data_IF_536513993490
#
_entry.id   IF_536513993490
#
_cell.length_a   1.000
_cell.length_b   1.000
_cell.length_c   1.000
_cell.angle_alpha   90.00
_cell.angle_beta   90.00
_cell.angle_gamma   90.00
#
_symmetry.space_group_name_H-M   'P 1'
#
loop_
_entity.id
_entity.type
_entity.pdbx_description
1 polymer ?
#
# COMPACT_ATOMS: atom_id res chain seq x y z
N UNK A 1 -48.98 -14.12 3.96
CA UNK A 1 -47.56 -14.34 3.53
C UNK A 1 -47.26 -13.60 2.49
N UNK A 2 -47.21 -13.61 1.36
CA UNK A 2 -46.97 -12.85 0.06
C UNK A 2 -46.71 -11.36 0.16
N UNK A 3 -47.71 -10.71 0.92
CA UNK A 3 -47.16 -8.98 1.15
C UNK A 3 -46.47 -8.85 2.38
N UNK A 4 -46.23 -9.65 2.76
CA UNK A 4 -45.02 -9.63 4.49
C UNK A 4 -43.74 -9.90 3.70
N UNK A 5 -43.37 -10.76 2.60
CA UNK A 5 -43.08 -10.70 1.97
C UNK A 5 -42.05 -9.92 0.62
N UNK A 6 -42.98 -9.78 0.02
CA UNK A 6 -43.00 -7.94 -0.58
C UNK A 6 -42.67 -6.96 0.22
N UNK A 7 -42.75 -6.58 1.15
CA UNK A 7 -42.52 -5.56 2.20
C UNK A 7 -41.38 -5.79 2.40
N UNK A 8 -40.15 -7.22 3.01
CA UNK A 8 -39.46 -7.62 3.58
C UNK A 8 -38.20 -7.45 2.34
N UNK A 9 -38.67 -7.65 0.73
CA UNK A 9 -37.87 -7.52 -0.23
C UNK A 9 -37.56 -5.80 -0.88
N UNK A 10 -39.03 -5.33 -0.21
CA UNK A 10 -38.79 -4.06 -0.18
C UNK A 10 -38.13 -2.94 0.03
N UNK A 11 -38.05 -3.22 1.74
CA UNK A 11 -37.19 -3.02 2.85
C UNK A 11 -35.86 -2.98 2.49
N UNK A 12 -35.66 -4.33 2.35
CA UNK A 12 -34.37 -5.20 1.86
C UNK A 12 -33.36 -4.05 0.57
N UNK A 13 -34.15 -3.97 -0.40
CA UNK A 13 -34.23 -2.89 -1.47
C UNK A 13 -33.82 -1.28 -1.47
N UNK A 14 -35.04 -0.77 -0.15
CA UNK A 14 -34.83 0.73 0.43
C UNK A 14 -33.49 0.77 1.57
N UNK A 15 -33.27 -0.01 2.22
CA UNK A 15 -32.08 -0.03 2.64
C UNK A 15 -30.65 -0.38 2.22
N UNK A 16 -30.87 -1.17 0.86
CA UNK A 16 -29.82 -1.32 0.12
C UNK A 16 -29.37 -0.48 -0.54
N UNK A 17 -30.33 0.68 -1.04
CA UNK A 17 -30.46 1.53 -2.10
C UNK A 17 -29.79 3.09 -1.32
N UNK A 18 -30.31 3.13 0.35
CA UNK A 18 -29.85 3.65 1.51
C UNK A 18 -28.26 3.46 1.44
N UNK A 19 -27.88 2.11 1.34
CA UNK A 19 -26.33 1.62 1.32
C UNK A 19 -25.69 2.10 0.10
N UNK A 20 -26.07 2.14 -0.73
CA UNK A 20 -25.75 2.60 -1.93
C UNK A 20 -25.36 4.24 -1.99
N UNK A 21 -26.07 4.92 -1.63
CA UNK A 21 -25.88 6.47 -1.58
C UNK A 21 -25.12 6.68 -0.45
N UNK A 22 -24.81 5.98 0.29
CA UNK A 22 -23.75 5.91 1.95
C UNK A 22 -22.27 5.69 1.64
N UNK A 23 -21.90 4.84 0.67
CA UNK A 23 -21.09 3.92 0.45
C UNK A 23 -20.51 4.14 -0.91
N UNK A 24 -21.29 4.99 -2.06
CA UNK A 24 -20.81 5.73 -3.02
C UNK A 24 -20.06 7.27 -2.93
N UNK A 25 -19.03 7.36 -2.88
CA UNK A 25 -18.02 8.50 -2.95
C UNK A 25 -17.81 8.98 -4.46
N UNK A 26 -18.12 10.74 -4.08
CA UNK A 26 -17.87 11.09 -5.74
C UNK A 26 -16.81 11.92 -5.36
N UNK A 27 -15.76 11.68 -6.00
CA UNK A 27 -14.08 12.17 -5.69
C UNK A 27 -14.26 12.98 -7.06
N UNK A 28 -14.17 12.30 -8.15
CA UNK A 28 -13.59 13.10 -9.65
C UNK A 28 -14.98 12.41 -10.44
N UNK A 29 -15.12 13.65 -11.13
CA UNK A 29 -16.01 12.68 -12.33
C UNK A 29 -14.87 12.45 -13.69
N UNK A 30 -14.67 11.41 -13.96
CA UNK A 30 -16.06 10.40 -13.95
C UNK A 30 -15.69 9.38 -13.43
N UNK A 31 -15.27 8.90 -12.75
CA UNK A 31 -14.83 7.90 -11.58
C UNK A 31 -16.06 7.83 -10.59
N UNK A 32 -16.65 6.70 -10.05
CA UNK A 32 -17.61 6.09 -9.01
C UNK A 32 -16.89 5.71 -7.84
N UNK A 33 -16.94 5.79 -6.83
CA UNK A 33 -16.18 4.25 -5.65
C UNK A 33 -17.00 4.13 -4.95
N UNK A 34 -17.04 2.60 -4.98
CA UNK A 34 -17.93 1.79 -3.82
C UNK A 34 -17.12 1.05 -3.15
N UNK A 35 -17.28 1.21 -1.94
CA UNK A 35 -16.87 0.50 -0.90
C UNK A 35 -15.58 0.79 -0.82
N UNK A 36 -15.32 2.18 -1.29
CA UNK A 36 -13.78 2.39 -1.32
C UNK A 36 -13.32 2.68 -0.09
N UNK A 37 -11.90 2.66 0.03
CA UNK A 37 -11.25 3.69 0.98
C UNK A 37 -11.79 4.83 1.58
N UNK A 38 -11.72 5.62 2.86
CA UNK A 38 -11.90 6.92 2.56
C UNK A 38 -11.40 7.46 1.92
N UNK A 39 -11.32 8.60 0.94
CA UNK A 39 -10.91 9.49 0.26
C UNK A 39 -10.70 10.66 0.59
N UNK A 40 -9.19 11.11 1.42
CA UNK A 40 -9.26 12.41 1.03
C UNK A 40 -8.89 13.55 0.19
N UNK A 41 -9.71 14.43 -0.71
CA UNK A 41 -9.03 14.96 -1.66
C UNK A 41 -7.43 15.47 -1.71
N UNK A 42 -7.07 16.28 -0.07
CA UNK A 42 -5.31 16.34 -0.31
C UNK A 42 -4.80 15.76 -0.28
N UNK A 43 -5.09 14.20 -0.41
CA UNK A 43 -3.88 13.25 -0.35
C UNK A 43 -3.90 12.89 -1.88
N UNK A 44 -2.73 13.06 -2.62
CA UNK A 44 -2.48 12.11 -3.85
C UNK A 44 -2.80 10.53 -3.77
N UNK A 45 -2.54 9.95 -3.25
CA UNK A 45 -2.45 8.43 -3.15
C UNK A 45 -3.90 8.21 -2.86
N UNK A 46 -5.32 9.15 -2.07
CA UNK A 46 -6.50 8.63 -2.20
C UNK A 46 -6.86 8.55 -3.44
N UNK A 47 -6.63 10.11 -4.53
CA UNK A 47 -7.02 9.74 -5.71
C UNK A 47 -6.29 9.56 -6.53
N UNK A 48 -5.01 8.77 -6.48
CA UNK A 48 -4.32 8.53 -7.30
C UNK A 48 -4.92 8.15 -9.02
N UNK A 49 -5.39 6.76 -8.43
CA UNK A 49 -6.52 6.19 -9.85
C UNK A 49 -7.10 7.15 -10.49
N UNK A 50 -8.00 7.85 -9.77
CA UNK A 50 -9.54 8.60 -10.42
C UNK A 50 -8.03 9.71 -11.29
N UNK A 51 -7.37 10.35 -10.92
CA UNK A 51 -6.28 11.38 -11.24
C UNK A 51 -5.34 10.42 -12.88
N UNK A 52 -5.07 9.62 -12.63
CA UNK A 52 -4.46 8.25 -13.83
C UNK A 52 -5.67 8.48 -14.85
N UNK A 53 -7.19 7.90 -14.67
CA UNK A 53 -8.20 7.83 -15.40
C UNK A 53 -8.74 9.19 -15.77
N UNK A 54 -8.03 10.27 -15.11
CA UNK A 54 -8.44 11.74 -16.00
C UNK A 54 -7.10 12.33 -17.01
N UNK A 55 -6.49 12.17 -16.62
CA UNK A 55 -5.10 12.17 -17.14
C UNK A 55 -4.80 12.09 -18.61
N UNK A 56 -5.06 10.24 -18.04
CA UNK A 56 -4.81 9.64 -19.34
C UNK A 56 -5.99 9.54 -20.33
N UNK A 57 -7.19 10.13 -19.94
CA UNK A 57 -8.66 9.88 -21.12
C UNK A 57 -9.11 8.91 -21.05
N UNK A 58 -9.11 8.01 -19.99
CA UNK A 58 -9.47 6.40 -20.24
C UNK A 58 -10.82 6.37 -20.58
N UNK A 59 -11.74 7.41 -20.07
CA UNK A 59 -13.42 7.18 -20.21
C UNK A 59 -13.50 8.24 -21.24
N UNK A 60 -14.74 7.24 -22.40
CA UNK A 60 -14.88 8.18 -22.76
C UNK A 60 -15.85 9.86 -22.47
N UNK A 61 -16.71 10.37 -23.37
CA UNK A 61 -17.23 11.73 -22.83
C UNK A 61 -18.53 11.09 -22.73
N UNK A 62 -19.16 11.48 -21.58
CA UNK A 62 -20.77 11.05 -21.22
C UNK A 62 -20.77 9.87 -20.31
N UNK A 63 -19.60 8.76 -20.41
CA UNK A 63 -19.51 7.80 -19.64
C UNK A 63 -19.12 7.84 -18.49
N UNK A 64 -19.06 6.40 -17.53
CA UNK A 64 -18.67 6.29 -16.32
C UNK A 64 -17.85 5.16 -15.73
N UNK A 65 -16.93 5.12 -15.53
CA UNK A 65 -15.44 3.95 -14.56
C UNK A 65 -16.11 3.74 -13.17
N UNK A 66 -16.65 2.44 -12.63
CA UNK A 66 -17.16 2.07 -11.57
C UNK A 66 -15.78 1.59 -10.49
N UNK A 67 -14.90 2.34 -9.86
CA UNK A 67 -13.94 1.45 -8.81
C UNK A 67 -15.07 0.87 -7.61
N UNK A 68 -14.64 -0.25 -7.76
CA UNK A 68 -15.30 -1.03 -6.11
C UNK A 68 -14.11 -1.82 -5.16
N UNK A 69 -14.48 -1.59 -4.02
CA UNK A 69 -12.92 -2.49 -2.96
C UNK A 69 -14.14 -2.87 -1.69
N UNK A 70 -12.76 -2.63 -0.37
CA UNK A 70 -13.47 -3.88 0.25
C UNK A 70 -14.00 -3.51 1.38
N UNK A 71 -14.15 -2.44 1.62
CA UNK A 71 -14.98 -1.27 2.65
C UNK A 71 -16.32 -0.97 3.01
N UNK A 72 -17.13 -2.68 2.48
CA UNK A 72 -18.68 -2.61 2.76
C UNK A 72 -19.18 -4.25 2.62
N UNK A 73 -20.48 -3.89 2.33
CA UNK A 73 -20.79 -5.04 2.09
C UNK A 73 -20.68 -5.84 0.52
N UNK A 74 -19.77 -6.58 0.00
CA UNK A 74 -19.64 -7.20 -1.46
C UNK A 74 -20.98 -7.52 -1.93
N UNK A 75 -21.68 -7.85 -1.57
CA UNK A 75 -23.14 -7.85 -2.32
C UNK A 75 -23.54 -6.22 -2.99
N UNK A 76 -22.88 -5.26 -3.06
CA UNK A 76 -23.04 -4.19 -4.02
C UNK A 76 -22.53 -4.03 -5.30
N UNK A 77 -22.10 -5.19 -5.79
CA UNK A 77 -21.73 -5.47 -6.84
C UNK A 77 -22.69 -5.74 -8.12
N UNK A 78 -23.93 -6.49 -7.45
CA UNK A 78 -25.15 -6.51 -8.19
C UNK A 78 -25.84 -5.79 -8.92
N UNK A 79 -25.39 -3.98 -8.35
CA UNK A 79 -25.97 -3.39 -8.37
C UNK A 79 -25.53 -1.85 -8.91
N UNK A 80 -24.29 -2.24 -9.13
CA UNK A 80 -23.04 -1.66 -9.99
C UNK A 80 -22.50 -1.62 -11.44
N UNK A 81 -23.11 -0.74 -12.05
CA UNK A 81 -22.96 -1.19 -13.75
C UNK A 81 -21.26 -1.01 -13.95
N UNK A 82 -21.44 -2.27 -15.14
CA UNK A 82 -20.26 -2.16 -16.38
C UNK A 82 -19.96 -1.02 -16.64
N UNK A 83 -18.34 -0.27 -17.32
CA UNK A 83 -17.23 -1.96 -16.24
C UNK A 83 -16.91 -1.19 -15.16
N UNK A 84 -16.63 -2.43 -14.52
CA UNK A 84 -16.19 -2.13 -13.18
C UNK A 84 -14.67 -2.77 -12.48
N UNK A 85 -13.72 -1.77 -12.08
CA UNK A 85 -12.50 -1.66 -11.60
C UNK A 85 -12.68 -2.49 -10.26
N UNK A 86 -12.43 -3.32 -10.02
CA UNK A 86 -11.84 -3.91 -8.39
C UNK A 86 -10.80 -3.56 -8.07
N UNK A 87 -10.06 -2.98 -7.01
CA UNK A 87 -9.02 -2.45 -6.58
C UNK A 87 -8.61 -2.51 -4.66
N UNK A 88 -7.93 -2.88 -4.37
CA UNK A 88 -7.56 -2.89 -2.75
C UNK A 88 -6.28 -2.98 -2.57
N UNK A 89 -6.34 -1.90 -1.71
CA UNK A 89 -5.13 -1.70 -0.61
C UNK A 89 -4.41 -2.64 0.88
N UNK A 90 -6.27 -3.43 0.93
CA UNK A 90 -5.77 -4.24 1.85
C UNK A 90 -5.57 -5.94 1.58
N UNK A 91 -4.44 -6.60 2.28
CA UNK A 91 -5.13 -7.92 2.13
C UNK A 91 -5.75 -8.84 2.76
N UNK A 92 -6.43 -9.55 1.30
CA UNK A 92 -7.64 -10.20 1.47
C UNK A 92 -7.27 -11.65 1.62
N UNK A 93 -6.10 -12.01 1.45
CA UNK A 93 -6.00 -13.64 1.55
C UNK A 93 -5.49 -13.98 2.96
N UNK A 94 -5.94 -13.33 4.24
CA UNK A 94 -6.15 -13.69 5.61
C UNK A 94 -6.86 -12.87 5.75
N UNK A 95 -7.66 -13.55 7.16
CA UNK A 95 -8.60 -13.06 8.01
C UNK A 95 -8.16 -12.74 9.45
N UNK A 96 -6.53 -12.69 9.73
CA UNK A 96 -5.86 -12.45 10.99
C UNK A 96 -6.36 -10.38 10.74
N UNK A 97 -6.67 -10.00 9.57
CA UNK A 97 -6.49 -8.40 9.60
C UNK A 97 -7.79 -7.87 9.75
N UNK A 98 -9.04 -8.73 8.76
CA UNK A 98 -10.42 -8.81 8.74
C UNK A 98 -10.81 -9.79 8.40
N UNK A 99 -11.72 -10.42 9.06
CA UNK A 99 -12.44 -11.55 8.50
C UNK A 99 -13.85 -11.09 7.52
N UNK A 100 -14.03 -10.24 7.12
CA UNK A 100 -14.83 -9.21 6.40
C UNK A 100 -14.27 -8.98 5.10
N UNK A 101 -12.95 -8.28 4.98
CA UNK A 101 -12.41 -8.07 3.88
C UNK A 101 -11.96 -9.59 3.13
N UNK A 102 -11.53 -10.55 4.01
CA UNK A 102 -11.22 -12.29 3.88
C UNK A 102 -12.72 -12.65 2.68
N UNK A 103 -13.47 -12.01 2.98
CA UNK A 103 -14.89 -12.55 1.95
C UNK A 103 -14.96 -12.07 0.30
N UNK A 104 -13.67 -11.12 0.34
CA UNK A 104 -13.33 -10.03 -1.11
C UNK A 104 -12.34 -11.49 -2.01
N UNK A 105 -13.06 -12.70 -2.43
CA UNK A 105 -12.07 -13.58 -2.58
C UNK A 105 -11.77 -13.76 -3.88
N UNK A 106 -10.58 -14.49 -4.77
CA UNK A 106 -10.75 -14.35 -5.87
C UNK A 106 -12.05 -14.39 -6.48
N UNK A 107 -13.17 -14.98 -6.29
CA UNK A 107 -14.36 -15.29 -7.19
C UNK A 107 -15.12 -13.95 -7.23
N UNK A 108 -14.72 -13.27 -6.18
CA UNK A 108 -15.07 -11.38 -6.49
C UNK A 108 -14.56 -10.64 -7.15
N UNK A 109 -13.03 -10.49 -7.71
CA UNK A 109 -12.42 -10.82 -8.86
C UNK A 109 -12.90 -10.70 -9.83
N UNK A 110 -13.21 -11.59 -10.32
CA UNK A 110 -13.28 -12.33 -11.14
C UNK A 110 -14.85 -11.83 -11.59
N UNK A 111 -15.36 -11.15 -10.87
CA UNK A 111 -16.54 -10.64 -11.28
C UNK A 111 -16.96 -9.26 -11.63
N UNK A 112 -15.70 -8.75 -11.45
CA UNK A 112 -15.33 -7.22 -12.23
C UNK A 112 -14.60 -7.56 -13.52
N UNK A 113 -14.71 -6.20 -14.39
CA UNK A 113 -13.92 -6.21 -15.81
C UNK A 113 -12.68 -6.15 -15.62
N UNK A 114 -11.65 -5.60 -14.73
CA UNK A 114 -10.21 -5.35 -14.76
C UNK A 114 -10.25 -5.86 -13.19
N UNK A 115 -9.28 -6.46 -12.85
CA UNK A 115 -8.89 -6.32 -11.01
C UNK A 115 -7.76 -6.19 -10.52
N UNK A 116 -7.46 -5.54 -9.69
CA UNK A 116 -5.99 -5.02 -9.30
C UNK A 116 -5.97 -5.03 -8.05
N UNK A 117 -4.35 -5.51 -7.90
CA UNK A 117 -3.80 -5.60 -6.51
C UNK A 117 -2.14 -6.59 -6.30
N UNK A 118 -2.25 -6.91 -5.31
CA UNK A 118 -1.02 -7.56 -4.47
C UNK A 118 -0.51 -8.70 -5.73
N UNK A 119 -1.03 -9.64 -6.33
CA UNK A 119 -1.01 -10.94 -6.68
C UNK A 119 0.40 -11.39 -7.86
N UNK A 120 1.41 -12.00 -7.50
CA UNK A 120 2.07 -12.18 -8.56
C UNK A 120 1.29 -13.21 -9.87
N UNK A 121 0.42 -13.93 -9.74
CA UNK A 121 0.17 -14.80 -11.14
C UNK A 121 -1.00 -15.28 -10.86
N UNK A 122 -2.05 -14.57 -11.16
CA UNK A 122 -3.80 -13.86 -10.79
C UNK A 122 -3.94 -14.25 -12.72
N UNK A 123 -4.93 -15.49 -12.96
CA UNK A 123 -5.34 -15.40 -14.09
C UNK A 123 -7.13 -16.00 -14.18
N UNK A 124 -7.61 -15.41 -14.82
CA UNK A 124 -9.14 -15.46 -14.62
C UNK A 124 -9.59 -15.60 -16.13
N UNK A 125 -10.37 -16.49 -16.35
CA UNK A 125 -11.36 -16.49 -17.60
C UNK A 125 -11.79 -15.25 -18.79
N UNK A 126 -12.24 -14.57 -17.73
CA UNK A 126 -13.06 -13.44 -18.59
C UNK A 126 -12.99 -11.63 -17.82
N UNK A 127 -11.97 -11.88 -16.62
CA UNK A 127 -11.08 -10.37 -16.28
C UNK A 127 -9.68 -10.40 -16.52
N UNK A 128 -9.17 -9.01 -16.75
CA UNK A 128 -7.61 -8.90 -16.71
C UNK A 128 -7.33 -8.86 -14.90
N UNK A 129 -6.46 -8.99 -14.80
CA UNK A 129 -5.52 -9.08 -13.46
C UNK A 129 -4.33 -8.02 -13.90
N UNK A 130 -4.03 -7.25 -12.97
CA UNK A 130 -2.91 -6.78 -12.89
C UNK A 130 -2.34 -6.29 -11.51
N UNK A 131 -1.30 -6.79 -11.24
CA UNK A 131 -0.59 -6.18 -10.24
C UNK A 131 0.10 -4.48 -9.85
N UNK A 132 -0.66 -3.60 -9.10
CA UNK A 132 -0.55 -2.43 -8.97
C UNK A 132 0.03 -2.39 -7.08
N UNK A 133 0.47 -2.71 -6.51
CA UNK A 133 0.68 -2.77 -5.23
C UNK A 133 0.19 -1.11 -4.57
N UNK A 134 0.13 -0.41 -3.61
CA UNK A 134 -0.51 0.55 -3.17
C UNK A 134 0.66 1.13 -3.02
N UNK A 135 2.16 0.77 -2.81
CA UNK A 135 2.79 1.95 -2.57
C UNK A 135 3.37 2.86 -3.82
N UNK A 136 2.95 1.94 -4.96
CA UNK A 136 2.66 2.77 -6.26
C UNK A 136 2.17 4.50 -6.41
N UNK A 137 0.96 4.05 -5.42
CA UNK A 137 0.63 5.65 -5.36
C UNK A 137 0.91 6.48 -4.24
N UNK A 138 1.91 6.14 -3.11
CA UNK A 138 2.54 6.67 -2.04
C UNK A 138 3.62 7.65 -3.01
N UNK A 139 4.65 6.46 -3.66
CA UNK A 139 5.74 7.37 -4.03
C UNK A 139 6.11 7.42 -6.01
N UNK A 140 5.10 7.56 -7.00
CA UNK A 140 4.90 7.49 -8.01
C UNK A 140 4.09 8.60 -8.58
N UNK A 141 3.77 9.33 -8.97
CA UNK A 141 2.94 10.46 -9.14
C UNK A 141 2.34 9.38 -10.54
N UNK A 142 1.06 9.89 -10.46
CA UNK A 142 0.23 9.77 -11.59
C UNK A 142 0.70 9.60 -13.19
N UNK A 143 0.69 11.03 -13.35
CA UNK A 143 1.77 11.34 -14.76
C UNK A 143 2.56 11.43 -14.76
N UNK A 144 3.97 10.77 -14.17
CA UNK A 144 5.21 10.22 -14.38
C UNK A 144 5.02 9.42 -15.61
N UNK A 145 6.12 9.97 -16.74
CA UNK A 145 6.89 8.92 -17.62
C UNK A 145 8.08 8.27 -17.32
N UNK A 146 8.32 7.75 -17.94
CA UNK A 146 9.52 7.00 -17.66
C UNK A 146 10.75 7.59 -17.18
N UNK A 147 11.12 9.06 -17.39
CA UNK A 147 12.33 9.24 -17.07
C UNK A 147 11.87 10.18 -15.46
N UNK A 148 10.56 10.26 -15.25
CA UNK A 148 10.39 10.66 -13.90
C UNK A 148 10.13 9.59 -12.97
N UNK A 149 9.95 8.61 -13.61
CA UNK A 149 10.26 6.99 -12.33
C UNK A 149 11.44 7.11 -12.23
N UNK A 150 12.60 7.26 -13.46
CA UNK A 150 14.04 6.93 -13.00
C UNK A 150 14.31 7.98 -12.06
N UNK A 151 14.50 8.69 -12.39
CA UNK A 151 14.41 10.15 -11.59
C UNK A 151 14.45 9.81 -9.86
N UNK A 152 13.18 9.38 -9.89
CA UNK A 152 12.36 9.24 -8.27
C UNK A 152 13.28 8.32 -7.64
N UNK A 153 13.43 6.89 -8.68
CA UNK A 153 14.22 5.97 -8.16
C UNK A 153 16.07 6.47 -8.19
N UNK A 154 16.39 7.07 -9.15
CA UNK A 154 17.95 7.42 -8.83
C UNK A 154 18.25 8.65 -7.80
N UNK A 155 17.09 9.29 -7.27
CA UNK A 155 17.40 10.02 -5.88
C UNK A 155 17.01 9.17 -5.18
N UNK A 156 15.65 8.11 -4.68
CA UNK A 156 16.22 7.24 -3.81
C UNK A 156 17.28 6.47 -3.08
N UNK A 157 17.89 5.97 -4.67
CA UNK A 157 19.29 5.24 -4.77
C UNK A 157 20.77 6.07 -4.21
N UNK A 158 20.23 7.46 -4.06
CA UNK A 158 21.15 8.55 -3.76
C UNK A 158 21.88 8.44 -2.39
N UNK A 159 22.98 8.13 -1.82
CA UNK A 159 23.27 7.74 -0.85
C UNK A 159 23.37 8.98 0.08
N UNK A 160 23.27 10.23 -0.42
CA UNK A 160 23.45 11.56 -0.06
C UNK A 160 22.09 11.82 1.00
N UNK A 161 21.12 11.06 0.47
CA UNK A 161 18.93 11.16 1.13
C UNK A 161 19.99 10.11 2.27
N UNK A 162 19.89 9.69 2.67
CA UNK A 162 20.08 8.77 4.13
C UNK A 162 21.92 9.17 4.75
N UNK A 163 22.42 10.87 4.34
CA UNK A 163 23.58 11.19 5.08
C UNK A 163 22.65 12.76 5.59
N UNK A 164 23.55 12.62 7.16
CA UNK A 164 22.35 13.84 7.77
C UNK A 164 22.40 13.80 9.25
N UNK A 165 21.70 14.72 9.93
CA UNK A 165 21.90 14.93 11.11
C UNK A 165 20.72 13.34 11.66
N UNK A 166 20.97 11.76 11.93
CA UNK A 166 20.13 11.24 12.35
C UNK A 166 20.83 10.78 13.54
N UNK A 167 20.62 11.46 14.98
CA UNK A 167 21.27 11.49 15.48
C UNK A 167 20.01 10.16 16.59
N UNK A 168 18.76 10.01 16.21
CA UNK A 168 18.00 9.18 17.15
C UNK A 168 18.63 7.60 16.48
N UNK A 169 17.59 6.91 17.40
CA UNK A 169 18.18 4.98 17.26
C UNK A 169 17.29 4.62 16.39
N UNK A 170 15.86 4.32 16.15
CA UNK A 170 14.39 4.07 15.72
C UNK A 170 13.66 4.29 16.05
N UNK A 171 12.34 4.09 14.55
CA UNK A 171 11.10 4.93 15.05
C UNK A 171 10.39 3.79 15.03
N UNK A 172 9.12 3.31 15.61
CA UNK A 172 7.82 2.81 14.84
C UNK A 172 6.71 3.74 15.01
N UNK A 173 5.62 3.63 13.68
CA UNK A 173 4.68 4.51 13.54
C UNK A 173 3.34 3.62 13.24
N UNK A 174 2.40 2.86 14.13
CA UNK A 174 1.56 2.17 13.96
C UNK A 174 0.32 2.21 14.70
N UNK A 175 -0.96 2.10 14.18
CA UNK A 175 -1.76 1.65 14.99
C UNK A 175 -2.02 1.15 16.02
N UNK A 176 -2.21 -0.54 16.00
CA UNK A 176 -2.36 -1.81 16.32
C UNK A 176 -1.13 -2.55 15.68
N UNK A 177 -1.10 -4.12 16.98
CA UNK A 177 -0.58 -4.86 16.41
C UNK A 177 -0.99 -6.06 16.55
N UNK A 178 -1.75 -6.79 14.96
CA UNK A 178 -3.19 -7.75 14.86
C UNK A 178 -2.14 -8.62 14.91
N UNK A 179 -0.90 -9.07 14.29
CA UNK A 179 -0.46 -10.25 14.53
C UNK A 179 0.95 -10.48 15.28
N UNK A 180 0.70 -9.59 16.93
CA UNK A 180 2.01 -9.74 17.29
C UNK A 180 3.02 -9.04 17.11
N UNK A 181 3.92 -9.23 15.58
CA UNK A 181 5.41 -8.77 15.04
C UNK A 181 5.59 -7.19 15.67
N UNK A 182 5.41 -6.52 15.61
CA UNK A 182 5.28 -5.01 16.06
C UNK A 182 5.70 -5.20 17.34
N UNK A 183 5.11 -5.87 18.47
CA UNK A 183 5.51 -6.22 19.62
C UNK A 183 6.91 -6.13 19.55
N UNK A 184 7.46 -7.65 18.78
CA UNK A 184 8.13 -8.72 19.23
C UNK A 184 9.72 -7.75 18.41
N UNK A 185 9.47 -6.82 17.79
CA UNK A 185 10.64 -6.11 16.70
C UNK A 185 11.25 -5.34 18.19
N UNK A 186 10.16 -4.26 18.58
CA UNK A 186 10.06 -3.62 19.24
C UNK A 186 10.81 -3.97 20.47
N UNK A 187 10.31 -4.70 20.87
CA UNK A 187 10.79 -5.43 22.39
C UNK A 187 12.41 -5.93 22.22
N UNK A 188 12.50 -6.70 20.69
CA UNK A 188 14.05 -6.95 20.39
C UNK A 188 14.99 -5.92 20.28
N UNK A 189 14.65 -4.68 19.50
CA UNK A 189 15.62 -3.52 19.78
C UNK A 189 15.71 -2.21 20.64
N UNK A 190 14.83 -2.66 21.85
CA UNK A 190 14.88 -2.03 22.92
C UNK A 190 15.85 -2.85 24.01
N UNK A 191 16.82 -3.78 23.40
CA UNK A 191 17.70 -4.57 24.64
C UNK A 191 19.22 -3.75 23.86
N UNK A 192 18.80 -2.56 22.64
CA UNK A 192 20.41 -1.77 22.14
C UNK A 192 19.93 -0.28 22.32
N UNK A 193 19.04 0.44 22.30
CA UNK A 193 19.22 1.48 22.44
C UNK A 193 17.25 1.85 22.51
N UNK A 194 16.88 3.13 22.94
CA UNK A 194 15.49 3.50 23.09
C UNK A 194 14.58 3.93 21.68
N UNK A 195 13.78 2.71 21.72
CA UNK A 195 12.38 2.83 20.17
C UNK A 195 11.45 4.08 20.11
N UNK A 196 11.32 4.91 19.57
CA UNK A 196 10.29 6.02 19.73
C UNK A 196 8.96 5.54 19.33
N UNK A 197 8.01 4.98 19.63
CA UNK A 197 6.38 4.77 18.94
C UNK A 197 5.77 5.87 19.46
N UNK A 198 5.83 6.70 17.81
CA UNK A 198 5.00 7.72 17.74
C UNK A 198 3.84 7.33 16.91
N UNK A 199 3.21 6.09 17.01
CA UNK A 199 2.24 5.35 16.47
C UNK A 199 0.71 5.74 17.97
N UNK A 200 -0.40 4.97 17.72
CA UNK A 200 -1.20 4.75 18.76
C UNK A 200 -0.46 3.85 19.81
N UNK A 201 0.21 2.60 19.18
CA UNK A 201 0.28 1.41 19.03
C UNK A 201 1.81 1.87 20.05
N UNK A 202 1.76 1.11 21.29
CA UNK A 202 2.87 1.39 22.35
C UNK A 202 3.03 2.73 22.52
N UNK A 203 2.19 4.02 22.13
CA UNK A 203 2.88 5.05 22.07
C UNK A 203 4.12 5.02 23.37
N UNK A 204 5.09 6.14 23.22
CA UNK A 204 6.09 6.83 24.38
C UNK A 204 6.30 7.96 24.03
N UNK A 205 5.84 8.58 22.80
CA UNK A 205 6.40 10.31 22.56
C UNK A 205 5.16 10.38 21.55
N UNK A 206 4.87 11.77 21.58
CA UNK A 206 3.87 12.81 21.03
C UNK A 206 5.15 13.38 19.77
N UNK A 207 6.27 13.50 19.95
CA UNK A 207 7.13 14.17 18.33
C UNK A 207 6.79 14.40 17.41
N UNK A 208 6.06 13.32 17.08
CA UNK A 208 5.46 13.71 15.62
C UNK A 208 4.51 14.42 15.60
N UNK A 209 3.28 14.92 16.01
CA UNK A 209 2.55 15.83 16.21
C UNK A 209 3.04 17.05 16.79
N UNK A 210 3.32 17.02 18.00
CA UNK A 210 3.72 18.35 18.51
C UNK A 210 5.54 18.98 17.95
N UNK A 211 6.19 18.87 17.45
CA UNK A 211 7.44 18.98 16.36
C UNK A 211 7.90 18.91 15.24
N UNK A 212 6.88 18.12 14.26
CA UNK A 212 7.08 17.44 13.20
C UNK A 212 5.38 17.82 12.74
N UNK A 213 4.65 18.14 12.88
CA UNK A 213 3.36 18.98 12.78
C UNK A 213 2.32 17.17 11.90
N UNK A 214 2.74 16.49 12.45
CA UNK A 214 1.67 14.92 11.80
C UNK A 214 2.63 14.71 10.28
N UNK A 215 4.20 15.36 9.96
CA UNK A 215 5.16 14.45 8.90
C UNK A 215 5.61 13.73 9.14
N UNK A 216 5.03 12.03 8.64
CA UNK A 216 5.98 11.19 8.93
C UNK A 216 7.26 11.13 8.39
N UNK A 217 7.34 11.68 7.36
CA UNK A 217 8.72 11.72 6.46
C UNK A 217 9.54 12.73 7.35
N UNK A 218 9.33 13.94 7.38
CA UNK A 218 10.50 14.40 7.91
C UNK A 218 10.64 14.26 9.45
N UNK A 219 9.74 13.06 10.15
CA UNK A 219 9.86 12.86 11.63
C UNK A 219 11.11 11.37 11.58
N UNK A 220 10.48 10.75 10.44
CA UNK A 220 11.57 9.80 10.32
C UNK A 220 12.48 9.83 9.57
N UNK A 221 13.11 11.36 8.45
CA UNK A 221 14.58 11.62 8.54
C UNK A 221 15.64 11.61 9.69
N UNK A 222 15.01 11.89 10.74
CA UNK A 222 15.82 12.12 12.35
C UNK A 222 16.75 11.17 12.85
N UNK A 223 15.72 9.27 11.93
CA UNK A 223 16.16 8.20 13.01
C UNK A 223 17.22 7.45 11.81
N UNK A 224 17.95 6.71 12.50
CA UNK A 224 18.97 6.13 11.51
C UNK A 224 18.12 4.71 11.00
N UNK A 225 17.16 3.90 11.75
CA UNK A 225 16.33 2.82 11.37
C UNK A 225 14.73 3.32 11.43
N UNK A 226 14.13 2.42 11.12
CA UNK A 226 12.51 2.57 10.98
C UNK A 226 12.08 1.08 10.94
N UNK A 227 11.18 0.45 11.93
CA UNK A 227 10.53 -0.80 12.07
C UNK A 227 8.96 -0.59 11.32
N UNK A 228 9.14 -1.23 10.33
CA UNK A 228 8.36 -0.95 9.09
C UNK A 228 7.37 -2.50 8.51
N UNK A 229 6.91 -3.19 9.47
CA UNK A 229 6.34 -4.39 9.39
C UNK A 229 4.92 -4.16 8.71
N UNK A 230 4.41 -5.50 7.64
CA UNK A 230 3.60 -5.48 7.48
C UNK A 230 2.22 -5.69 8.04
N UNK A 231 1.11 -5.90 8.22
CA UNK A 231 -0.19 -5.95 8.88
C UNK A 231 -0.37 -7.62 9.07
N UNK A 232 -0.27 -8.17 7.90
CA UNK A 232 -0.05 -9.77 7.62
C UNK A 232 1.28 -10.02 6.93
N UNK A 233 1.50 -11.35 6.46
CA UNK A 233 1.99 -11.71 6.08
C UNK A 233 1.24 -12.93 5.18
N UNK A 234 1.79 -12.45 3.67
CA UNK A 234 1.34 -12.82 2.38
C UNK A 234 2.00 -12.45 1.41
N UNK A 235 2.92 -13.68 0.55
CA UNK A 235 3.44 -13.56 -0.12
C UNK A 235 2.80 -12.05 -1.63
N UNK A 236 4.17 -11.05 -2.02
CA UNK A 236 3.72 -10.32 -2.63
C UNK A 236 2.82 -8.99 -1.95
N UNK A 237 2.36 -9.39 -0.92
CA UNK A 237 1.72 -7.77 0.16
C UNK A 237 2.69 -7.19 0.57
N UNK A 238 3.40 -6.32 -0.09
CA UNK A 238 4.35 -5.16 0.14
C UNK A 238 3.74 -3.90 0.16
N UNK A 239 3.88 -3.13 1.22
CA UNK A 239 3.19 -1.78 1.21
C UNK A 239 3.76 -0.37 1.05
N UNK A 240 3.14 0.52 1.36
CA UNK A 240 3.93 1.77 1.41
C UNK A 240 5.23 2.27 2.85
N UNK A 241 4.81 0.75 3.59
CA UNK A 241 5.74 1.18 4.72
C UNK A 241 7.11 0.99 4.21
N UNK A 242 7.90 -0.17 4.17
CA UNK A 242 9.00 0.19 3.24
C UNK A 242 9.82 0.77 2.72
N UNK A 243 8.88 1.27 2.03
CA UNK A 243 8.80 2.68 0.78
C UNK A 243 9.30 4.09 1.36
N UNK A 244 8.76 4.33 2.42
CA UNK A 244 7.96 5.65 3.01
C UNK A 244 9.76 5.42 4.53
N UNK A 245 10.35 4.27 4.65
CA UNK A 245 11.45 4.05 5.42
C UNK A 245 12.67 4.38 4.29
N UNK A 246 12.58 4.36 3.04
CA UNK A 246 13.67 4.19 2.28
C UNK A 246 13.50 5.84 1.81
N UNK A 247 12.40 6.36 1.45
CA UNK A 247 12.63 7.77 0.88
C UNK A 247 12.69 9.30 2.24
N UNK A 248 12.35 8.33 3.75
CA UNK A 248 12.90 8.83 4.80
C UNK A 248 14.25 8.96 5.25
N UNK A 249 15.10 8.10 4.16
CA UNK A 249 16.53 7.64 4.32
C UNK A 249 16.77 6.85 5.47
N UNK A 250 15.94 6.44 5.99
CA UNK A 250 16.21 4.86 7.03
C UNK A 250 16.37 4.09 6.66
N UNK A 251 17.38 2.97 7.08
CA UNK A 251 17.52 1.48 7.30
C UNK A 251 16.63 0.98 7.40
N UNK A 252 15.50 0.49 6.73
CA UNK A 252 14.21 -0.36 6.70
C UNK A 252 14.35 -1.94 7.68
N UNK A 253 13.52 -1.92 8.80
CA UNK A 253 13.81 -3.05 9.94
C UNK A 253 12.04 -3.28 9.56
N UNK A 254 12.29 -4.77 8.46
CA UNK A 254 10.65 -5.16 7.67
C UNK A 254 10.36 -6.71 8.24
N UNK A 255 9.43 -6.62 8.11
CA UNK A 255 8.83 -8.14 7.95
C UNK A 255 7.63 -8.34 7.07
N UNK A 256 7.32 -9.35 6.59
CA UNK A 256 5.79 -9.70 5.83
C UNK A 256 6.68 -9.87 4.35
N UNK A 257 5.14 -10.42 3.43
CA UNK A 257 5.69 -10.68 2.23
C UNK A 257 6.58 -12.02 2.15
N UNK A 258 6.78 -13.13 3.07
CA UNK A 258 7.56 -14.21 2.89
C UNK A 258 9.35 -13.47 3.39
N UNK A 259 9.36 -11.97 4.13
CA UNK A 259 10.62 -11.86 4.19
C UNK A 259 11.34 -11.61 2.88
N UNK A 260 10.35 -10.63 1.53
CA UNK A 260 10.69 -10.79 0.56
C UNK A 260 10.14 -9.80 -0.25
N UNK A 261 10.18 -8.61 0.36
CA UNK A 261 9.42 -7.38 -0.37
C UNK A 261 9.65 -7.05 -1.48
N UNK A 262 8.94 -6.97 -2.69
CA UNK A 262 9.46 -6.49 -3.84
C UNK A 262 10.77 -6.87 -4.75
N UNK A 263 10.67 -8.16 -5.03
CA UNK A 263 11.94 -8.80 -5.80
C UNK A 263 12.35 -8.38 -6.60
N UNK A 264 11.32 -8.24 -7.51
CA UNK A 264 11.61 -6.93 -9.19
C UNK A 264 12.42 -5.97 -8.62
N UNK A 265 12.11 -5.05 -7.44
CA UNK A 265 12.35 -3.53 -7.22
C UNK A 265 13.14 -3.17 -6.49
N UNK A 266 13.20 -3.92 -5.34
CA UNK A 266 13.66 -3.61 -4.10
C UNK A 266 15.25 -4.45 -4.29
N UNK A 267 16.23 -3.59 -3.55
CA UNK A 267 17.85 -4.45 -3.21
C UNK A 267 17.66 -5.05 -1.79
N UNK A 268 17.45 -6.61 -1.70
CA UNK A 268 17.52 -6.63 -0.12
C UNK A 268 18.47 -6.83 0.70
N UNK A 269 19.50 -6.42 -0.05
CA UNK A 269 20.80 -5.96 0.73
C UNK A 269 20.51 -4.88 1.34
N UNK A 270 19.65 -3.90 1.15
CA UNK A 270 19.78 -2.58 1.55
C UNK A 270 18.50 -2.53 2.80
N UNK A 271 17.75 -3.90 3.18
CA UNK A 271 16.61 -3.52 4.17
C UNK A 271 17.31 -4.89 4.79
N UNK A 272 16.99 -4.46 6.55
CA UNK A 272 16.82 -5.65 7.29
C UNK A 272 16.06 -6.37 7.62
N UNK A 273 15.64 -7.42 7.03
CA UNK A 273 14.69 -8.74 6.99
C UNK A 273 14.72 -8.83 8.52
N UNK A 274 13.27 -8.81 9.60
CA UNK A 274 13.50 -9.63 10.69
C UNK A 274 13.38 -10.87 10.37
N UNK A 275 13.82 -11.79 11.32
CA UNK A 275 13.97 -13.22 11.60
C UNK A 275 13.07 -13.25 13.04
N UNK A 276 11.90 -14.01 12.30
CA UNK A 276 11.15 -13.95 14.10
C UNK A 276 11.67 -15.53 14.69
N UNK A 277 12.06 -16.27 13.86
CA UNK A 277 12.88 -17.27 14.52
C UNK A 277 14.48 -17.54 15.16
N UNK A 278 15.03 -16.59 14.50
CA UNK A 278 15.96 -15.75 15.15
C UNK A 278 16.48 -14.09 15.21
N UNK A 279 15.75 -14.09 16.30
CA UNK A 279 15.45 -12.04 16.47
C UNK A 279 17.03 -11.68 16.82
N UNK A 280 17.75 -12.76 17.57
CA UNK A 280 19.33 -12.29 17.95
C UNK A 280 20.08 -12.40 16.58
N UNK A 281 19.49 -12.73 15.52
CA UNK A 281 20.57 -12.47 14.36
C UNK A 281 20.48 -10.74 13.73
N UNK A 282 19.06 -10.49 13.64
CA UNK A 282 18.82 -9.78 13.71
C UNK A 282 19.26 -8.32 14.34
N UNK A 283 19.16 -8.15 15.60
CA UNK A 283 19.48 -7.56 16.94
C UNK A 283 21.17 -7.49 16.59
N UNK A 284 22.00 -8.26 16.36
CA UNK A 284 23.09 -8.17 16.08
C UNK A 284 23.51 -7.25 15.04
N UNK A 285 23.01 -7.86 13.82
CA UNK A 285 23.02 -6.76 13.06
C UNK A 285 22.87 -5.44 13.01
N UNK A 286 21.90 -4.96 13.39
CA UNK A 286 21.06 -3.56 14.03
C UNK A 286 22.42 -2.87 14.84
N UNK A 287 22.68 -3.82 16.00
CA UNK A 287 23.86 -3.01 16.93
C UNK A 287 25.31 -2.96 16.24
N UNK A 288 25.24 -3.93 15.93
CA UNK A 288 27.01 -3.83 14.82
C UNK A 288 26.61 -2.03 14.11
N UNK A 289 25.87 -2.13 13.54
CA UNK A 289 25.17 -0.95 12.29
C UNK A 289 24.72 0.83 13.18
N UNK A 290 24.54 0.31 14.39
CA UNK A 290 24.42 1.49 15.14
C UNK A 290 25.76 2.29 16.20
N UNK A 291 26.82 0.78 16.67
CA UNK A 291 27.64 1.51 16.90
C UNK A 291 28.87 1.76 16.07
N UNK A 292 29.10 0.93 15.09
CA UNK A 292 29.65 1.38 14.06
C UNK A 292 29.62 2.30 13.57
N UNK A 293 30.20 3.25 13.21
CA UNK A 293 29.84 4.46 11.88
C UNK A 293 30.42 4.13 10.43
N UNK A 294 31.14 3.34 10.73
CA UNK A 294 31.88 2.89 9.39
C UNK A 294 31.54 1.90 8.43
N UNK A 295 30.39 0.96 9.32
CA UNK A 295 29.79 -0.17 8.90
C UNK A 295 28.66 0.68 8.54
N UNK A 296 28.12 1.29 9.14
CA UNK A 296 26.98 2.37 9.33
C UNK A 296 27.26 3.02 7.88
N UNK A 297 27.67 3.28 7.07
CA UNK A 297 28.59 4.24 6.29
C UNK A 297 28.38 3.89 4.96
N UNK A 298 29.01 2.37 5.10
CA UNK A 298 29.30 1.28 3.86
C UNK A 298 27.48 0.20 3.64
N UNK A 299 26.73 0.46 5.10
CA UNK A 299 25.67 -0.37 4.21
C UNK A 299 24.60 0.50 3.25
N UNK A 300 24.74 2.10 4.05
CA UNK A 300 23.78 3.49 3.43
C UNK A 300 24.55 3.04 1.90
N UNK A 301 25.74 2.99 1.87
CA UNK A 301 25.76 3.06 0.13
C UNK A 301 25.26 1.62 -0.41
N UNK A 302 24.50 0.93 0.22
CA UNK A 302 23.98 -0.06 -0.92
C UNK A 302 22.52 0.83 -1.27
N UNK A 303 22.03 0.77 -2.77
CA UNK A 303 21.39 1.31 -3.63
C UNK A 303 20.02 0.29 -3.07
N UNK A 304 18.76 1.32 -2.48
CA UNK A 304 17.39 0.47 -1.90
C UNK A 304 17.16 -0.01 -3.01
N UNK A 305 17.13 0.17 -4.55
CA UNK A 305 16.36 -0.20 -5.46
C UNK A 305 17.11 -0.82 -6.64
N UNK A 306 16.68 -1.86 -7.08
CA UNK A 306 17.67 -2.63 -8.52
C UNK A 306 17.39 -1.58 -9.26
N UNK A 307 18.81 -1.69 -10.22
CA UNK A 307 18.96 -0.84 -11.40
C UNK A 307 17.37 -0.85 -12.39
N UNK A 308 16.87 -1.98 -12.45
CA UNK A 308 16.26 -2.32 -13.32
C UNK A 308 14.47 -1.90 -12.81
N UNK A 309 14.21 -0.98 -11.61
CA UNK A 309 13.09 -1.04 -10.85
C UNK A 309 12.24 0.31 -11.91
N UNK A 310 13.01 1.09 -12.10
CA UNK A 310 12.25 2.46 -12.71
C UNK A 310 11.79 1.57 -14.55
N UNK A 311 12.26 0.28 -15.01
CA UNK A 311 11.63 -0.60 -15.87
C UNK A 311 10.66 -0.91 -15.46
N UNK A 312 10.65 -1.74 -14.67
CA UNK A 312 9.84 -3.07 -14.00
C UNK A 312 8.48 -1.72 -13.56
N UNK A 313 8.50 -1.24 -12.83
CA UNK A 313 7.21 -0.02 -12.65
C UNK A 313 6.78 0.37 -13.73
N UNK A 314 7.32 1.24 -14.82
CA UNK A 314 6.61 1.57 -15.87
C UNK A 314 6.24 0.44 -16.74
N UNK A 315 6.30 -0.43 -17.03
CA UNK A 315 6.36 -1.48 -17.65
C UNK A 315 4.52 -1.93 -16.77
N UNK A 316 4.02 -1.90 -15.51
CA UNK A 316 2.97 -1.48 -14.81
C UNK A 316 2.42 -0.47 -14.95
N UNK A 317 2.90 0.86 -14.91
CA UNK A 317 1.96 1.68 -15.43
C UNK A 317 1.38 1.64 -16.52
N UNK A 318 2.46 1.46 -17.86
CA UNK A 318 1.70 1.11 -19.06
C UNK A 318 0.95 0.02 -19.59
N UNK A 319 0.55 -1.23 -18.59
CA UNK A 319 -0.30 -1.99 -18.71
C UNK A 319 -1.38 -1.56 -18.08
N UNK A 320 -1.68 -0.62 -16.74
CA UNK A 320 -2.80 -0.10 -16.11
C UNK A 320 -3.39 0.60 -17.58
N UNK A 321 -2.86 1.56 -18.20
CA UNK A 321 -2.88 2.36 -19.05
C UNK A 321 -3.73 1.84 -20.41
N UNK A 322 -3.23 0.57 -20.75
CA UNK A 322 -3.67 -0.21 -21.79
C UNK A 322 -4.99 -1.06 -21.03
N UNK A 323 -4.66 -1.65 -20.28
CA UNK A 323 -6.11 -2.50 -19.37
C UNK A 323 -7.01 -1.56 -19.92
N UNK A 324 -7.22 -0.53 -18.87
CA UNK A 324 -8.09 0.47 -18.56
C UNK A 324 -9.04 1.02 -19.71
N UNK A 325 -8.17 1.34 -20.75
CA UNK A 325 -8.60 1.87 -22.32
C UNK A 325 -9.28 0.66 -23.11
N UNK A 326 -9.33 -0.35 -22.67
CA UNK A 326 -9.75 -1.78 -23.46
C UNK A 326 -10.73 -1.91 -22.77
N UNK A 327 -11.28 -1.35 -21.42
CA UNK A 327 -12.24 -1.87 -20.91
C UNK A 327 -13.64 -1.13 -21.79
N UNK A 328 -13.43 -0.06 -22.75
CA UNK A 328 -14.75 0.53 -23.41
C UNK A 328 -14.39 0.43 -25.05
N UNK A 329 -13.55 -0.64 -25.13
CA UNK A 329 -13.38 -1.16 -26.67
C UNK A 329 -14.27 -2.55 -26.76
N UNK A 330 -14.71 -2.85 -26.24
CA UNK A 330 -15.30 -4.58 -26.06
C UNK A 330 -17.17 -3.96 -25.74
N UNK A 331 -17.16 -2.63 -27.04
CA UNK A 331 -18.87 -2.53 -27.10
C UNK A 331 -18.96 -1.86 -28.07
N UNK A 332 -18.13 -2.23 -29.19
CA UNK A 332 -18.84 -2.11 -30.98
C UNK A 332 -19.56 -3.41 -31.21
#
# INVERSE_FOLDING_TARGET
MIKTYLRHIKRTITSYFKYLDTNKQFVKQPCRCYNYFPIDATKVQDTWLMDFVRHYHVVPDGSKLNFISVFGNKEIIHFVKRPRVFYTGENIHTDIVSKARFQYSHDYMAKCDLSIGFDYQVSFTNTSYIRLPIWVFYIIPFDADYAGIKAIIDRLNDPSTRRGNRDKFTAHIARHDNNGIRRKIITALQDIDHVDCAGMFMNNTNDLFEKFGDDKLIYLSTFKFNICPENSDTTGYTTEKVFESIQAGCIPVYWGSDNNPEPDILNPEAIILFDERNPKNTQAKIKELYDNPKVYEEFIQIPPFKENAAEVIWTWIEQLKREMKQLYKIGG
#
